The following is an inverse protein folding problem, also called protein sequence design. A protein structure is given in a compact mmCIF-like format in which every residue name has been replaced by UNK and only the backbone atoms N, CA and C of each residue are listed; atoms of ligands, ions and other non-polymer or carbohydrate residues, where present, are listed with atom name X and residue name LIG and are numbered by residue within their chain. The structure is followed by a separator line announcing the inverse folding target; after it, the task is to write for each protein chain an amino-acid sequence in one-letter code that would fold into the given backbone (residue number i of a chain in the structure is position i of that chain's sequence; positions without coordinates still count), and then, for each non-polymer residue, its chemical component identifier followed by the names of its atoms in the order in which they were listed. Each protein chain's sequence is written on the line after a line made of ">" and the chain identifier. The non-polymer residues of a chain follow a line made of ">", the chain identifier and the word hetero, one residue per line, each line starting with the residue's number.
data_IF_626458643533
#
_entry.id   IF_626458643533
#
_cell.length_a   1.000
_cell.length_b   1.000
_cell.length_c   1.000
_cell.angle_alpha   90.00
_cell.angle_beta   90.00
_cell.angle_gamma   90.00
#
_symmetry.space_group_name_H-M   'P 1'
#
loop_
_entity.id
_entity.type
_entity.pdbx_description
1 polymer ?
#
# COMPACT_ATOMS: atom_id res chain seq x y z
N UNK A 1 22.14 16.91 10.23
CA UNK A 1 20.76 16.69 9.03
C UNK A 1 20.55 15.65 8.77
N UNK A 2 19.59 14.91 9.72
CA UNK A 2 19.17 13.25 9.15
C UNK A 2 18.68 13.32 8.08
N UNK A 3 19.66 12.66 7.00
CA UNK A 3 19.47 11.75 5.85
C UNK A 3 18.19 10.80 5.99
N UNK A 4 17.05 11.19 6.19
CA UNK A 4 15.51 10.50 6.32
C UNK A 4 15.54 9.65 4.82
N UNK A 5 15.93 8.28 5.44
CA UNK A 5 16.21 7.41 4.18
C UNK A 5 14.84 7.24 3.32
N UNK A 6 14.62 7.84 2.15
CA UNK A 6 13.61 7.99 1.66
C UNK A 6 13.23 6.53 1.35
N UNK A 7 12.52 5.57 1.70
CA UNK A 7 12.13 3.90 1.34
C UNK A 7 11.42 4.22 0.19
N UNK A 8 12.19 3.94 -1.14
CA UNK A 8 11.78 3.83 -2.46
C UNK A 8 10.77 3.02 -2.83
N UNK A 9 9.90 2.95 -1.76
CA UNK A 9 8.53 2.22 -1.50
C UNK A 9 7.94 3.04 -2.90
N UNK A 10 7.66 2.87 -3.93
CA UNK A 10 6.76 3.81 -4.76
C UNK A 10 5.08 3.96 -4.48
N UNK A 11 4.95 5.20 -3.65
CA UNK A 11 3.51 5.72 -3.39
C UNK A 11 2.44 4.86 -4.10
N UNK A 12 2.01 4.06 -3.34
CA UNK A 12 0.29 3.34 -3.86
C UNK A 12 -0.88 4.13 -3.91
N UNK A 13 -1.44 4.27 -4.56
CA UNK A 13 -2.75 5.07 -4.47
C UNK A 13 -3.48 3.38 -4.06
N UNK A 14 -4.34 3.79 -2.49
CA UNK A 14 -5.24 2.63 -1.97
C UNK A 14 -6.55 3.98 -2.51
N UNK A 15 -7.77 2.62 -2.16
CA UNK A 15 -9.01 3.46 -1.83
C UNK A 15 -9.52 3.24 -0.73
N UNK A 16 -10.03 3.52 0.25
CA UNK A 16 -10.69 3.74 1.75
C UNK A 16 -12.25 3.54 1.06
N UNK A 17 -12.62 2.08 0.80
CA UNK A 17 -14.28 2.14 0.76
C UNK A 17 -15.22 2.89 1.54
N UNK A 18 -14.55 3.01 3.18
CA UNK A 18 -15.36 3.65 4.17
C UNK A 18 -15.42 5.15 3.67
N UNK A 19 -14.08 5.76 3.88
CA UNK A 19 -14.18 7.25 3.81
C UNK A 19 -14.47 8.01 2.19
N UNK A 20 -14.82 6.17 1.21
CA UNK A 20 -14.94 6.54 -0.04
C UNK A 20 -14.13 7.86 -1.40
N UNK A 21 -12.93 7.65 -0.81
CA UNK A 21 -11.54 8.67 -1.07
C UNK A 21 -10.28 7.46 -1.61
N UNK A 22 -9.94 8.24 -2.33
CA UNK A 22 -8.89 7.67 -2.58
C UNK A 22 -7.64 8.50 -2.05
N UNK A 23 -6.49 7.86 -1.78
CA UNK A 23 -5.35 8.20 -0.64
C UNK A 23 -4.01 7.92 -1.24
N UNK A 24 -2.62 8.36 -1.27
CA UNK A 24 -1.86 7.91 -1.88
C UNK A 24 -0.67 7.39 -0.48
N UNK A 25 -0.07 6.48 -0.04
CA UNK A 25 0.64 5.90 0.85
C UNK A 25 1.81 5.25 0.50
N UNK A 26 3.30 5.54 0.58
CA UNK A 26 3.91 5.02 0.95
C UNK A 26 4.97 4.00 1.93
N UNK A 27 3.83 3.41 2.65
CA UNK A 27 3.75 2.89 4.43
C UNK A 27 2.56 1.71 3.91
N UNK A 28 2.94 0.78 3.31
CA UNK A 28 2.82 -0.36 3.30
C UNK A 28 3.24 -1.59 3.03
N UNK A 29 3.00 -2.79 3.21
CA UNK A 29 2.89 -4.01 3.48
C UNK A 29 2.41 -5.05 2.01
N UNK A 30 3.28 -5.32 1.69
CA UNK A 30 2.86 -6.04 0.42
C UNK A 30 2.91 -8.07 0.82
N UNK A 31 1.60 -8.07 0.85
CA UNK A 31 1.49 -9.73 1.03
C UNK A 31 1.07 -10.32 -0.42
N UNK A 32 1.79 -11.31 -0.38
CA UNK A 32 1.40 -12.51 -1.53
C UNK A 32 0.54 -13.67 -0.96
N UNK A 33 -0.94 -13.88 -1.52
CA UNK A 33 -1.68 -14.80 -1.05
C UNK A 33 -2.21 -15.27 -2.37
N UNK A 34 -1.86 -17.24 -2.45
CA UNK A 34 -2.86 -16.97 -3.19
C UNK A 34 -2.71 -17.25 -4.86
N UNK A 35 -0.95 -16.43 -4.96
CA UNK A 35 -0.45 -16.07 -6.72
C UNK A 35 -0.59 -14.58 -6.51
N UNK A 36 -1.86 -14.11 -5.59
CA UNK A 36 -2.03 -12.80 -5.67
C UNK A 36 -1.27 -12.07 -4.66
N UNK A 37 -0.87 -10.54 -5.50
CA UNK A 37 -0.35 -9.77 -4.55
C UNK A 37 -1.17 -8.46 -3.70
N UNK A 38 -1.32 -8.30 -2.70
CA UNK A 38 -2.17 -7.23 -1.78
C UNK A 38 -0.95 -6.35 -1.19
N UNK A 39 -1.55 -5.48 -1.07
CA UNK A 39 -0.80 -4.18 -0.92
C UNK A 39 -1.75 -4.06 0.75
N UNK A 40 -1.27 -4.22 1.87
CA UNK A 40 -1.85 -3.66 2.91
C UNK A 40 -1.57 -2.44 3.54
N UNK A 41 -2.19 -1.23 3.85
CA UNK A 41 -2.09 -0.10 4.37
C UNK A 41 -2.81 0.11 5.31
N UNK A 42 -2.22 1.38 6.34
CA UNK A 42 -3.24 2.19 7.49
C UNK A 42 -3.88 2.74 6.82
N UNK A 43 -5.54 2.80 6.77
CA UNK A 43 -6.03 4.11 6.68
C UNK A 43 -5.47 5.06 7.53
N UNK A 44 -6.13 6.49 6.27
CA UNK A 44 -5.45 8.00 7.37
C UNK A 44 -6.82 8.67 8.24
N UNK A 45 -7.91 7.59 7.83
CA UNK A 45 -8.86 8.48 8.61
C UNK A 45 -9.56 7.36 10.13
N UNK A 46 -9.07 6.24 9.82
CA UNK A 46 -9.78 5.48 10.77
C UNK A 46 -8.57 4.30 11.30
N UNK A 47 -9.14 3.23 12.31
CA UNK A 47 -8.11 1.91 12.62
C UNK A 47 -8.07 0.92 11.81
N UNK A 48 -8.79 1.06 10.61
CA UNK A 48 -8.83 0.09 9.94
C UNK A 48 -7.68 -0.11 8.75
N UNK A 49 -7.26 -1.23 8.34
CA UNK A 49 -6.51 -1.36 7.23
C UNK A 49 -7.29 -1.36 5.60
N UNK A 50 -6.35 -0.59 5.10
CA UNK A 50 -7.27 -0.78 3.72
C UNK A 50 -6.41 -1.87 2.70
N UNK A 51 -7.09 -2.76 1.81
CA UNK A 51 -6.27 -3.65 0.90
C UNK A 51 -6.13 -3.61 -0.54
N UNK A 52 -5.05 -3.39 -0.80
CA UNK A 52 -5.54 -3.29 -2.39
C UNK A 52 -4.86 -4.48 -3.20
N UNK A 53 -5.44 -5.07 -3.57
CA UNK A 53 -4.96 -6.15 -4.89
C UNK A 53 -4.01 -5.61 -5.91
N UNK A 54 -2.86 -6.36 -5.96
CA UNK A 54 -1.40 -5.72 -6.79
C UNK A 54 -1.49 -7.12 -7.89
N UNK A 55 -1.99 -6.91 -9.06
CA UNK A 55 -1.06 -7.86 -10.22
C UNK A 55 0.15 -8.41 -10.20
N UNK A 56 0.67 -9.31 -10.51
CA UNK A 56 1.77 -10.08 -10.48
C UNK A 56 2.85 -9.39 -10.77
N UNK A 57 3.12 -8.44 -11.87
CA UNK A 57 3.80 -7.91 -12.49
C UNK A 57 4.51 -6.57 -10.59
N UNK A 58 3.09 -5.64 -10.71
CA UNK A 58 3.24 -4.64 -9.43
C UNK A 58 3.89 -5.15 -8.01
N UNK A 59 3.55 -6.37 -7.67
CA UNK A 59 3.46 -6.95 -6.52
C UNK A 59 4.77 -7.43 -6.84
N UNK A 60 5.69 -8.03 -7.43
CA UNK A 60 6.78 -8.75 -7.60
C UNK A 60 7.99 -7.15 -7.60
N UNK A 61 7.25 -6.38 -8.11
CA UNK A 61 8.23 -4.82 -8.10
C UNK A 61 8.28 -4.12 -6.83
N UNK A 62 6.73 -4.60 -6.05
CA UNK A 62 6.85 -3.60 -4.91
C UNK A 62 7.34 -4.70 -3.51
N UNK A 63 7.43 -5.64 -3.56
CA UNK A 63 8.03 -6.78 -2.98
C UNK A 63 9.30 -6.68 -2.50
#
# INVERSE_FOLDING_TARGET
>A
MSHKKMNMKDKLSFYDVKAKAKFDSNEYDVREKNGRYFAVTKSQSGPHECWRVLSKADGERLK
#
